data_IF_386756936930
#
_entry.id   IF_386756936930
#
_cell.length_a   1.000
_cell.length_b   1.000
_cell.length_c   1.000
_cell.angle_alpha   90.00
_cell.angle_beta   90.00
_cell.angle_gamma   90.00
#
_symmetry.space_group_name_H-M   'P 1'
#
loop_
_entity.id
_entity.type
_entity.pdbx_description
1 polymer ?
#
# COMPACT_ATOMS: atom_id res chain seq x y z
N UNK A 1 26.12 16.07 35.67
CA UNK A 1 25.70 16.56 33.79
C UNK A 1 26.27 15.93 33.04
N UNK A 2 25.92 15.26 32.47
CA UNK A 2 25.89 14.39 31.27
C UNK A 2 26.46 15.47 30.10
N UNK A 3 27.49 15.54 29.35
CA UNK A 3 28.06 15.83 28.38
C UNK A 3 27.18 16.30 27.10
N UNK A 4 26.71 17.13 26.18
CA UNK A 4 26.14 17.35 24.93
C UNK A 4 26.37 16.21 24.06
N UNK A 5 27.50 15.60 24.44
CA UNK A 5 28.17 14.54 23.16
C UNK A 5 27.51 13.45 23.53
N UNK A 6 27.07 12.96 24.50
CA UNK A 6 25.47 11.97 25.20
C UNK A 6 24.98 12.05 24.67
N UNK A 7 24.44 13.33 24.30
CA UNK A 7 22.66 13.72 23.65
C UNK A 7 22.55 13.31 22.27
N UNK A 8 23.54 13.70 21.40
CA UNK A 8 23.56 13.61 20.29
C UNK A 8 23.86 11.76 19.72
N UNK A 9 24.76 11.14 20.93
CA UNK A 9 24.59 9.60 20.14
C UNK A 9 23.22 8.95 20.38
N UNK A 10 21.75 9.88 20.72
CA UNK A 10 20.83 8.90 20.80
C UNK A 10 20.07 9.54 19.63
N UNK A 11 20.20 10.15 18.81
CA UNK A 11 19.42 10.48 17.84
C UNK A 11 19.46 9.61 17.08
N UNK A 12 18.29 8.85 16.72
CA UNK A 12 18.69 8.12 15.32
C UNK A 12 18.68 8.42 13.96
N UNK A 13 18.89 8.05 12.91
CA UNK A 13 19.49 8.73 11.77
C UNK A 13 18.24 9.90 11.02
N UNK A 14 18.68 10.91 10.98
CA UNK A 14 17.61 11.54 10.24
C UNK A 14 16.93 10.68 8.95
N UNK A 15 15.97 9.83 8.87
CA UNK A 15 15.25 9.41 7.45
C UNK A 15 13.91 10.67 6.95
N UNK A 16 14.49 10.45 5.52
CA UNK A 16 12.68 11.09 5.04
C UNK A 16 11.58 10.08 5.01
N UNK A 17 11.61 8.96 5.60
CA UNK A 17 10.57 7.71 5.60
C UNK A 17 10.08 7.66 7.59
N UNK A 18 10.13 8.96 8.79
CA UNK A 18 9.99 8.59 9.41
C UNK A 18 10.09 7.46 10.53
N UNK A 19 11.42 6.64 9.84
CA UNK A 19 11.94 5.86 10.56
C UNK A 19 11.62 4.52 9.97
N UNK A 20 10.83 4.21 8.65
CA UNK A 20 10.38 3.14 8.47
C UNK A 20 11.61 2.86 6.87
N UNK A 21 12.04 1.89 7.15
CA UNK A 21 13.57 0.86 6.63
C UNK A 21 12.78 -0.03 5.66
N UNK A 22 12.23 -0.74 5.67
CA UNK A 22 11.63 -1.89 5.29
C UNK A 22 10.17 -2.30 4.44
N UNK A 23 10.22 -2.89 3.25
CA UNK A 23 8.81 -2.99 2.61
C UNK A 23 7.55 -3.51 3.54
N UNK A 24 8.53 -4.69 4.77
CA UNK A 24 7.62 -4.68 5.59
C UNK A 24 6.96 -3.77 6.63
N UNK A 25 7.45 -2.48 6.75
CA UNK A 25 7.14 -1.57 7.71
C UNK A 25 6.13 -0.81 6.98
N UNK A 26 5.74 -0.95 5.62
CA UNK A 26 5.10 -0.12 5.19
C UNK A 26 3.71 -1.10 5.11
N UNK A 27 3.71 -2.53 5.11
CA UNK A 27 2.79 -3.79 5.87
C UNK A 27 2.28 -3.36 6.88
N UNK A 28 3.03 -3.15 8.00
CA UNK A 28 2.47 -2.63 9.04
C UNK A 28 1.76 -1.50 9.07
N UNK A 29 2.52 -0.92 8.20
CA UNK A 29 1.56 0.56 8.60
C UNK A 29 0.37 0.36 7.78
N UNK A 30 -0.03 -0.55 6.46
CA UNK A 30 -1.28 -0.47 5.75
C UNK A 30 -2.52 -1.42 7.54
N UNK A 31 -1.95 -2.42 8.01
CA UNK A 31 -2.50 -3.07 9.10
C UNK A 31 -2.40 -1.76 10.12
N UNK A 32 -2.31 -0.62 10.01
CA UNK A 32 -2.61 0.69 11.35
C UNK A 32 -3.43 1.42 10.42
N UNK A 33 -3.25 1.28 9.26
CA UNK A 33 -4.39 2.27 8.53
C UNK A 33 -5.85 1.59 8.23
N UNK A 34 -6.00 0.39 8.34
CA UNK A 34 -6.92 -0.98 7.72
C UNK A 34 -7.63 -1.07 9.93
N UNK A 35 -6.89 -0.82 10.50
CA UNK A 35 -7.54 -0.89 12.05
C UNK A 35 -8.06 0.67 12.51
N UNK A 36 -7.57 1.45 11.86
CA UNK A 36 -7.81 3.27 12.11
C UNK A 36 -9.31 2.78 10.97
N UNK A 37 -9.00 2.38 9.72
CA UNK A 37 -10.67 2.64 9.01
C UNK A 37 -11.81 1.80 9.74
N UNK A 38 -11.39 0.64 10.39
CA UNK A 38 -12.07 -0.12 11.24
C UNK A 38 -12.88 0.85 12.22
N UNK A 39 -12.31 1.15 12.84
CA UNK A 39 -12.25 2.43 14.35
C UNK A 39 -12.88 3.55 14.33
N UNK A 40 -13.13 3.99 12.75
CA UNK A 40 -13.86 5.34 12.61
C UNK A 40 -15.09 5.41 12.48
N UNK A 41 -15.87 5.87 13.10
CA UNK A 41 -17.40 6.38 13.37
C UNK A 41 -17.51 7.96 12.36
N UNK A 42 -16.51 8.74 12.84
CA UNK A 42 -16.88 10.08 11.56
C UNK A 42 -16.27 9.51 10.14
N UNK A 43 -17.40 10.50 9.31
CA UNK A 43 -17.24 10.10 7.57
C UNK A 43 -15.94 10.44 7.03
N UNK A 44 -15.68 11.73 7.51
CA UNK A 44 -14.35 12.32 7.25
C UNK A 44 -13.22 11.10 7.28
N UNK A 45 -13.04 10.75 9.06
CA UNK A 45 -11.91 9.49 9.00
C UNK A 45 -12.06 8.40 8.44
N UNK A 46 -13.43 7.75 8.18
CA UNK A 46 -13.82 6.55 7.14
C UNK A 46 -12.66 6.96 6.02
N UNK A 47 -13.35 8.47 5.30
CA UNK A 47 -12.58 8.25 3.74
C UNK A 47 -10.77 8.41 3.84
N UNK A 48 -10.82 9.51 4.53
CA UNK A 48 -9.11 9.77 5.09
C UNK A 48 -8.53 7.91 5.19
N UNK A 49 -8.64 7.40 6.43
CA UNK A 49 -8.18 6.15 6.44
C UNK A 49 -8.40 5.41 5.43
N UNK A 50 -9.56 4.87 4.62
CA UNK A 50 -9.53 4.68 3.23
C UNK A 50 -8.71 4.58 1.93
N UNK A 51 -8.73 5.80 1.85
CA UNK A 51 -7.25 6.63 0.86
C UNK A 51 -5.97 5.92 1.36
N UNK A 52 -5.93 6.23 2.97
CA UNK A 52 -4.12 5.96 2.93
C UNK A 52 -4.17 4.39 2.90
N UNK A 53 -4.87 3.69 3.49
CA UNK A 53 -4.88 2.11 3.22
C UNK A 53 -4.61 1.74 1.53
N UNK A 54 -5.37 2.79 0.56
CA UNK A 54 -5.23 2.04 -0.70
C UNK A 54 -4.12 3.06 -1.51
N UNK A 55 -3.45 3.88 -0.83
CA UNK A 55 -1.84 4.90 -1.26
C UNK A 55 -1.06 3.71 -0.54
N UNK A 56 -1.24 3.59 0.79
CA UNK A 56 0.36 2.24 1.57
C UNK A 56 0.23 1.20 0.67
N UNK A 57 -1.20 0.76 0.28
CA UNK A 57 -0.65 -0.64 0.12
C UNK A 57 -0.11 -0.38 -1.42
N UNK A 58 -0.66 0.55 -2.17
CA UNK A 58 0.44 0.96 -3.35
C UNK A 58 1.71 0.66 -3.28
N UNK A 59 2.03 2.17 -2.55
CA UNK A 59 3.08 2.37 -2.24
C UNK A 59 4.60 1.28 -1.44
N UNK A 60 3.86 0.14 -1.35
CA UNK A 60 4.81 -1.24 -1.18
C UNK A 60 5.22 -1.17 -2.60
N UNK A 61 4.85 -1.84 -3.11
CA UNK A 61 5.27 -1.91 -4.52
C UNK A 61 6.73 -1.12 -4.52
N UNK A 62 6.75 0.30 -4.57
CA UNK A 62 8.28 1.19 -5.23
C UNK A 62 9.30 0.41 -3.94
N UNK A 63 8.42 -0.14 -2.67
CA UNK A 63 9.85 -0.61 -1.59
C UNK A 63 9.81 -2.03 -2.04
N UNK A 64 9.14 -2.74 -2.54
CA UNK A 64 9.35 -4.26 -3.14
C UNK A 64 10.67 -4.05 -4.14
N UNK A 65 10.44 -2.51 -4.80
CA UNK A 65 11.05 -2.51 -5.83
C UNK A 65 12.70 -1.91 -5.77
N UNK A 66 12.73 -1.02 -5.00
CA UNK A 66 13.61 -0.50 -4.60
C UNK A 66 14.77 -1.11 -3.91
N UNK A 67 13.91 -2.49 -2.61
CA UNK A 67 14.87 -3.44 -1.94
C UNK A 67 15.35 -4.73 -3.01
N UNK A 68 14.80 -5.04 -4.64
CA UNK A 68 15.12 -5.81 -5.12
C UNK A 68 16.35 -5.68 -5.68
N UNK A 69 16.94 -6.88 -5.55
CA UNK A 69 18.14 -7.02 -6.91
C UNK A 69 17.86 -6.89 -8.14
N UNK A 70 19.03 -7.14 -9.38
CA UNK A 70 18.51 -6.69 -10.71
C UNK A 70 17.43 -7.88 -11.21
N UNK A 71 18.08 -9.15 -10.61
CA UNK A 71 17.50 -10.58 -11.15
C UNK A 71 16.15 -10.61 -10.34
N UNK A 72 16.00 -10.15 -9.23
CA UNK A 72 14.23 -10.02 -9.24
C UNK A 72 13.84 -9.00 -9.60
N UNK A 73 14.37 -7.73 -9.68
CA UNK A 73 13.29 -6.80 -10.19
C UNK A 73 13.08 -7.12 -11.55
N UNK A 74 13.64 -7.60 -12.26
CA UNK A 74 13.64 -8.23 -13.94
C UNK A 74 12.33 -9.36 -13.73
N UNK A 75 12.81 -10.28 -12.87
CA UNK A 75 11.15 -11.22 -12.25
C UNK A 75 10.13 -11.29 -11.86
N UNK A 76 10.16 -9.84 -11.29
CA UNK A 76 8.65 -9.35 -10.44
C UNK A 76 8.15 -8.14 -12.19
N UNK A 77 8.78 -7.23 -12.64
CA UNK A 77 8.55 -6.52 -13.36
C UNK A 77 7.98 -7.03 -14.98
N UNK A 78 9.00 -7.85 -15.63
CA UNK A 78 9.74 -8.18 -16.90
C UNK A 78 10.45 -7.20 -17.70
N UNK A 79 11.13 -6.53 -16.31
CA UNK A 79 11.87 -5.10 -17.21
C UNK A 79 13.07 -4.67 -16.16
N UNK A 80 13.87 -4.17 -17.27
CA UNK A 80 15.48 -3.87 -16.43
C UNK A 80 14.91 -2.24 -15.62
N UNK A 81 15.37 -2.63 -14.71
CA UNK A 81 15.22 -0.91 -13.91
C UNK A 81 15.62 0.49 -15.13
N UNK A 82 16.84 0.41 -15.60
CA UNK A 82 17.33 1.08 -16.72
C UNK A 82 17.64 0.46 -18.47
N UNK A 83 17.03 1.38 -19.20
CA UNK A 83 17.21 1.89 -20.53
C UNK A 83 18.36 1.32 -20.98
N UNK A 84 19.14 1.28 -22.10
CA UNK A 84 19.92 0.91 -22.97
C UNK A 84 21.36 2.26 -22.55
N UNK A 85 20.40 3.45 -22.13
CA UNK A 85 20.91 4.67 -22.54
C UNK A 85 20.82 4.93 -20.91
N UNK A 86 20.83 3.94 -19.71
CA UNK A 86 21.23 4.41 -18.81
C UNK A 86 20.38 4.89 -17.72
N UNK A 87 19.17 5.15 -18.18
CA UNK A 87 18.00 5.78 -17.84
C UNK A 87 16.75 5.13 -17.35
N UNK A 88 16.13 5.30 -16.35
CA UNK A 88 14.57 5.09 -15.96
C UNK A 88 13.62 4.39 -16.40
N UNK A 89 13.53 2.66 -16.67
CA UNK A 89 12.76 2.36 -17.51
C UNK A 89 11.27 2.74 -17.71
N UNK A 90 10.39 3.20 -18.49
CA UNK A 90 9.20 3.48 -18.27
C UNK A 90 8.61 2.08 -18.37
N UNK A 91 7.25 2.32 -17.48
CA UNK A 91 6.08 1.41 -17.32
C UNK A 91 6.57 0.23 -16.81
N UNK A 92 7.41 -0.07 -15.42
CA UNK A 92 8.30 -0.64 -14.51
C UNK A 92 6.74 -1.04 -13.35
N UNK A 93 6.12 0.34 -13.43
CA UNK A 93 4.83 -0.36 -11.97
C UNK A 93 3.51 -1.12 -13.18
N UNK A 94 3.23 -0.90 -14.11
CA UNK A 94 2.29 -1.55 -15.39
C UNK A 94 3.52 -2.89 -15.57
N UNK A 95 4.41 -3.21 -15.60
CA UNK A 95 4.99 -4.58 -15.48
C UNK A 95 4.73 -5.23 -14.57
N UNK A 96 5.34 -4.70 -13.25
CA UNK A 96 4.71 -5.36 -12.22
C UNK A 96 3.30 -5.99 -11.96
N UNK A 97 2.39 -4.61 -11.86
CA UNK A 97 0.93 -5.00 -12.16
C UNK A 97 0.63 -6.45 -12.92
N UNK A 98 1.25 -6.18 -14.01
CA UNK A 98 0.95 -7.57 -15.02
C UNK A 98 1.42 -8.44 -14.83
N UNK A 99 2.92 -8.98 -14.15
CA UNK A 99 3.45 -9.87 -13.44
C UNK A 99 2.92 -10.81 -12.35
N UNK A 100 2.34 -9.62 -11.52
CA UNK A 100 1.75 -10.27 -9.85
C UNK A 100 0.18 -10.09 -10.10
N UNK A 101 -0.01 -10.20 -10.87
CA UNK A 101 -2.31 -10.22 -11.25
C UNK A 101 -2.38 -11.23 -10.63
N UNK A 102 -1.61 -12.10 -10.24
CA UNK A 102 -2.11 -13.76 -9.95
C UNK A 102 -2.54 -13.53 -8.03
N UNK A 103 -1.18 -13.31 -7.89
CA UNK A 103 -0.26 -13.01 -6.40
C UNK A 103 -1.30 -12.27 -5.67
N UNK A 104 -1.45 -10.92 -6.35
CA UNK A 104 -1.91 -9.52 -6.02
C UNK A 104 -2.91 -8.81 -6.54
N UNK A 105 -4.16 -9.84 -6.93
CA UNK A 105 -5.57 -9.20 -7.30
C UNK A 105 -6.04 -8.12 -6.84
N UNK A 106 -6.18 -7.61 -5.37
CA UNK A 106 -6.74 -6.72 -4.91
C UNK A 106 -5.42 -5.43 -5.34
N UNK A 107 -4.26 -4.90 -5.86
CA UNK A 107 -3.42 -4.07 -6.04
C UNK A 107 -3.86 -3.29 -6.94
N UNK A 108 -4.44 -4.00 -8.03
CA UNK A 108 -5.24 -2.86 -8.92
C UNK A 108 -6.40 -2.07 -8.72
N UNK A 109 -7.59 -2.34 -7.35
CA UNK A 109 -8.02 -1.43 -7.10
C UNK A 109 -7.63 -0.36 -5.84
N UNK A 110 -6.47 -0.65 -5.03
CA UNK A 110 -5.74 0.07 -4.48
C UNK A 110 -4.73 1.51 -5.40
N UNK A 111 -4.32 0.58 -6.55
CA UNK A 111 -3.80 1.74 -7.30
C UNK A 111 -4.65 2.71 -8.05
N UNK A 112 -5.97 2.51 -8.67
CA UNK A 112 -6.55 3.22 -8.88
C UNK A 112 -7.81 4.09 -7.93
N UNK A 113 -7.78 3.67 -6.97
CA UNK A 113 -8.09 4.42 -5.53
C UNK A 113 -7.22 5.52 -5.72
N UNK A 114 -5.47 5.13 -5.39
CA UNK A 114 -4.43 5.73 -4.82
C UNK A 114 -4.52 7.41 -5.93
N UNK A 115 -4.98 7.22 -7.36
CA UNK A 115 -4.51 7.79 -8.58
C UNK A 115 -5.48 8.65 -8.23
N UNK A 116 -6.96 8.37 -8.07
CA UNK A 116 -8.04 9.13 -8.06
C UNK A 116 -8.32 10.00 -7.08
N UNK A 117 -7.46 10.38 -6.02
CA UNK A 117 -6.89 11.57 -5.52
C UNK A 117 -5.86 12.25 -5.83
N UNK A 118 -5.15 11.51 -6.54
CA UNK A 118 -3.65 12.66 -7.05
C UNK A 118 -4.22 13.06 -8.59
N UNK A 119 -5.48 12.70 -9.14
CA UNK A 119 -5.98 13.38 -10.75
C UNK A 119 -7.19 13.44 -10.08
N UNK A 120 -7.77 14.38 -10.16
CA UNK A 120 -9.35 14.71 -9.99
C UNK A 120 -9.96 14.08 -11.41
N UNK A 121 -9.02 13.77 -12.50
CA UNK A 121 -10.00 13.02 -13.64
C UNK A 121 -8.52 11.86 -13.79
N UNK A 122 -8.85 10.63 -13.44
CA UNK A 122 -8.09 9.42 -14.07
C UNK A 122 -7.44 9.53 -15.38
N UNK A 123 -6.27 9.97 -15.72
CA UNK A 123 -5.97 10.22 -17.04
C UNK A 123 -4.93 9.21 -17.33
N UNK A 124 -4.15 8.39 -16.45
CA UNK A 124 -3.10 7.32 -16.64
C UNK A 124 -3.54 6.01 -16.75
N UNK A 125 -3.10 4.92 -17.23
CA UNK A 125 -3.54 3.52 -16.98
C UNK A 125 -4.56 2.67 -17.57
N UNK A 126 -4.66 1.27 -17.75
CA UNK A 126 -5.95 1.03 -18.18
C UNK A 126 -7.02 1.11 -16.71
N UNK A 127 -8.24 1.89 -16.67
CA UNK A 127 -9.67 2.09 -16.15
C UNK A 127 -10.20 0.96 -15.92
N UNK A 128 -10.52 0.53 -14.81
CA UNK A 128 -11.29 -0.67 -14.07
C UNK A 128 -12.60 -0.33 -14.55
N UNK A 129 -13.12 -0.79 -15.83
CA UNK A 129 -14.59 -0.51 -16.14
C UNK A 129 -15.41 -0.99 -14.80
N UNK A 130 -16.46 -0.02 -14.93
CA UNK A 130 -17.41 0.44 -13.75
C UNK A 130 -16.92 -0.25 -11.94
N UNK A 131 -16.05 0.65 -12.17
CA UNK A 131 -15.62 0.83 -10.22
C UNK A 131 -15.99 2.31 -10.12
N UNK A 132 -16.70 2.19 -8.81
CA UNK A 132 -16.84 3.59 -8.44
C UNK A 132 -16.56 3.17 -6.39
N UNK A 133 -16.14 3.97 -6.24
CA UNK A 133 -16.06 3.96 -4.53
C UNK A 133 -16.82 5.31 -4.39
N UNK A 134 -17.37 4.68 -3.37
CA UNK A 134 -18.20 5.91 -2.45
C UNK A 134 -18.31 5.82 -0.78
N UNK A 135 -18.76 6.87 0.07
CA UNK A 135 -18.97 6.88 1.51
C UNK A 135 -20.42 7.09 1.62
N UNK A 136 -20.42 6.55 3.11
CA UNK A 136 -22.10 6.64 3.66
C UNK A 136 -22.12 6.25 4.56
N UNK A 137 -23.48 6.35 5.28
CA UNK A 137 -24.10 6.23 6.27
C UNK A 137 -25.15 4.98 6.71
N UNK A 138 -24.73 4.09 7.53
CA UNK A 138 -25.32 3.13 7.82
C UNK A 138 -26.17 3.33 8.96
N UNK A 139 -27.18 2.82 9.44
CA UNK A 139 -27.82 3.06 10.40
C UNK A 139 -28.82 1.69 10.96
N UNK A 140 -28.01 0.90 11.65
CA UNK A 140 -28.59 -0.01 12.61
C UNK A 140 -27.32 -0.12 14.03
N UNK A 141 -28.03 -0.44 14.98
CA UNK A 141 -28.87 0.66 16.30
C UNK A 141 -27.56 1.53 16.45
N UNK A 142 -26.60 1.82 16.05
CA UNK A 142 -26.11 3.21 15.59
C UNK A 142 -25.40 3.63 14.32
N UNK A 143 -25.19 4.74 14.75
CA UNK A 143 -24.77 5.28 13.26
C UNK A 143 -23.55 4.99 13.00
N UNK A 144 -23.12 4.33 11.50
CA UNK A 144 -21.72 4.17 11.92
C UNK A 144 -21.55 4.21 9.97
N UNK A 145 -20.28 5.48 9.83
CA UNK A 145 -19.84 5.85 8.71
C UNK A 145 -19.65 4.60 7.93
N UNK A 146 -19.40 4.36 6.35
CA UNK A 146 -18.62 3.43 5.73
C UNK A 146 -18.15 3.81 4.29
N UNK A 147 -17.68 3.29 4.07
CA UNK A 147 -16.89 3.15 2.54
C UNK A 147 -17.07 1.74 1.77
N UNK A 148 -17.25 1.90 0.50
CA UNK A 148 -17.90 0.87 0.23
C UNK A 148 -16.95 1.05 -1.88
N UNK A 149 -16.85 0.35 -2.21
CA UNK A 149 -16.47 0.43 -3.47
C UNK A 149 -17.71 -0.75 -4.71
N UNK A 150 -18.03 -0.25 -5.46
CA UNK A 150 -18.91 -1.25 -6.76
C UNK A 150 -17.77 -1.62 -7.82
N UNK A 151 -17.71 -2.64 -8.03
CA UNK A 151 -17.40 -3.39 -9.31
C UNK A 151 -18.04 -4.10 -9.83
N UNK A 152 -18.65 -4.37 -11.35
CA UNK A 152 -19.32 -5.06 -11.83
C UNK A 152 -20.88 -5.34 -11.27
N UNK A 153 -21.44 -3.78 -10.91
CA UNK A 153 -22.74 -4.25 -9.99
C UNK A 153 -22.60 -4.17 -8.82
N UNK A 154 -21.39 -5.35 -7.85
CA UNK A 154 -21.15 -5.72 -7.00
C UNK A 154 -20.79 -4.74 -5.95
N UNK A 155 -21.57 -4.40 -4.55
CA UNK A 155 -21.19 -3.41 -4.00
C UNK A 155 -20.41 -4.18 -2.85
N UNK A 156 -19.35 -3.64 -2.36
CA UNK A 156 -18.47 -4.27 -0.92
C UNK A 156 -17.86 -3.21 -0.26
N UNK A 157 -18.00 -3.43 1.12
CA UNK A 157 -17.40 -2.90 2.16
C UNK A 157 -15.68 -2.74 1.68
N UNK A 158 -15.21 -1.46 1.80
CA UNK A 158 -13.97 -1.15 1.10
C UNK A 158 -13.03 -1.59 2.42
N UNK A 159 -13.40 -1.80 3.57
CA UNK A 159 -12.61 -2.52 4.39
C UNK A 159 -12.37 -4.11 3.90
N UNK A 160 -12.97 -4.58 3.56
CA UNK A 160 -12.44 -6.39 3.11
C UNK A 160 -11.72 -6.33 1.92
N UNK A 161 -11.82 -5.30 0.59
CA UNK A 161 -10.81 -5.07 -0.19
C UNK A 161 -9.51 -5.07 0.72
N UNK A 162 -8.98 -3.97 1.58
CA UNK A 162 -7.90 -3.66 1.82
C UNK A 162 -7.43 -5.34 3.11
N UNK A 163 -8.10 -5.38 4.01
CA UNK A 163 -7.59 -6.90 4.27
C UNK A 163 -7.47 -7.92 3.69
N UNK A 164 -8.19 -8.17 2.86
CA UNK A 164 -7.64 -9.15 1.61
C UNK A 164 -6.14 -8.89 0.94
N UNK A 165 -6.26 -7.35 0.57
CA UNK A 165 -4.97 -6.82 -0.02
C UNK A 165 -3.98 -6.98 0.99
N UNK A 166 -4.28 -7.12 2.23
CA UNK A 166 -3.06 -7.10 3.19
C UNK A 166 -2.41 -8.78 3.18
N UNK A 167 -3.67 -9.49 3.30
CA UNK A 167 -3.05 -10.99 3.28
C UNK A 167 -2.55 -11.20 2.16
N UNK A 168 -2.87 -10.92 0.84
CA UNK A 168 -1.92 -11.16 -0.50
C UNK A 168 -0.96 -10.19 -0.18
N UNK A 169 -0.49 -9.34 0.53
CA UNK A 169 0.93 -8.46 0.49
C UNK A 169 1.60 -9.30 1.91
N UNK A 170 1.40 -9.90 2.71
CA UNK A 170 1.85 -10.65 3.53
C UNK A 170 2.20 -11.90 2.98
N UNK A 171 1.60 -12.89 2.25
CA UNK A 171 2.05 -14.19 1.88
C UNK A 171 3.13 -13.36 0.56
N UNK A 172 2.89 -12.49 -0.54
CA UNK A 172 3.78 -12.15 -1.19
C UNK A 172 5.59 -11.70 -0.46
N UNK A 173 5.14 -10.69 0.95
CA UNK A 173 6.36 -10.76 1.24
C UNK A 173 7.32 -11.63 1.92
N UNK A 174 6.28 -12.42 2.58
CA UNK A 174 7.29 -13.83 2.79
C UNK A 174 7.68 -14.87 1.61
N UNK A 175 6.97 -14.44 0.49
CA UNK A 175 7.61 -15.89 -0.63
C UNK A 175 8.64 -15.04 -0.96
N UNK A 176 8.83 -13.75 -1.54
CA UNK A 176 9.63 -13.07 -1.77
C UNK A 176 10.88 -12.60 -1.05
N UNK A 177 10.92 -13.37 0.56
CA UNK A 177 11.93 -13.11 1.36
C UNK A 177 12.12 -11.70 1.97
N UNK A 178 11.06 -10.97 1.46
CA UNK A 178 10.97 -9.31 2.33
C UNK A 178 10.68 -9.37 3.76
N UNK A 179 9.92 -10.27 4.43
CA UNK A 179 9.76 -10.89 5.44
C UNK A 179 9.88 -12.04 5.81
N UNK A 180 10.32 -12.41 7.33
CA UNK A 180 10.58 -13.54 7.84
C UNK A 180 9.45 -13.77 8.97
N UNK A 181 8.86 -14.05 9.09
CA UNK A 181 8.11 -14.25 10.06
C UNK A 181 8.42 -14.69 11.96
N UNK A 182 9.52 -16.01 11.81
CA UNK A 182 10.21 -16.02 12.69
C UNK A 182 11.26 -15.50 13.41
N UNK A 183 11.28 -14.10 12.59
CA UNK A 183 12.61 -13.40 12.75
C UNK A 183 11.74 -11.64 13.39
N UNK A 184 10.19 -11.53 13.27
CA UNK A 184 9.66 -10.26 14.01
C UNK A 184 10.25 -9.55 15.41
N UNK A 185 10.78 -8.68 15.12
CA UNK A 185 10.92 -7.81 16.09
C UNK A 185 9.71 -7.87 17.19
N UNK A 186 9.66 -7.80 18.52
CA UNK A 186 8.65 -6.91 19.29
C UNK A 186 8.25 -5.87 18.99
N UNK A 187 6.95 -5.14 18.84
CA UNK A 187 6.63 -4.05 18.69
C UNK A 187 7.25 -2.99 19.76
N UNK A 188 7.87 -1.88 18.77
CA UNK A 188 8.70 -0.58 20.42
C UNK A 188 7.49 -0.21 20.48
#
# INVERSE_FOLDING_TARGET
MASDTDRQSRLKPKTKTFGLKTPYDLYKKLLFDIERLRSSVASANVRYAAFDCAVTANHIVDWVLHFSDDARHFRLTGKNRLDAEGNPKKGIMKGFGKKNKGRLPRLEFCRQIANSVKHVEVTHGPRMPNMVTGAGVRLKPEVAAYAYIIHNDKKSPIIEVFEEMADQWKVFLIEEGFFNPDNEPPDE
#
